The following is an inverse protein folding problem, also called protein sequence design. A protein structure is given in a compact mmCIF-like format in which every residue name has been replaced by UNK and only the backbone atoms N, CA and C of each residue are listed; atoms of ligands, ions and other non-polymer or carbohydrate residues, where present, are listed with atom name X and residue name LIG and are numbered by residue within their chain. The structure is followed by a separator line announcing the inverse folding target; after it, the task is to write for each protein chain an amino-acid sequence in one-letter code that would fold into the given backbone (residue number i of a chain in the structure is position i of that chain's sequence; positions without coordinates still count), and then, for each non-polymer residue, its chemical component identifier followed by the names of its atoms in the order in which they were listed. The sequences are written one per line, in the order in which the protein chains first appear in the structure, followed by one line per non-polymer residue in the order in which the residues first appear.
data_IF_215260805282
#
_entry.id   IF_215260805282
#
_cell.length_a   1.000
_cell.length_b   1.000
_cell.length_c   1.000
_cell.angle_alpha   90.00
_cell.angle_beta   90.00
_cell.angle_gamma   90.00
#
_symmetry.space_group_name_H-M   'P 1'
#
loop_
_entity.id
_entity.type
_entity.pdbx_description
1 polymer ?
#
# COMPACT_ATOMS: atom_id res chain seq x y z
N UNK A 1 5.48 33.85 4.20
CA UNK A 1 5.01 32.71 3.67
C UNK A 1 5.41 31.47 3.85
N UNK A 2 4.36 30.58 4.05
CA UNK A 2 5.03 28.96 4.53
C UNK A 2 5.15 28.41 3.22
N UNK A 3 5.81 27.27 3.38
CA UNK A 3 6.52 26.58 2.47
C UNK A 3 5.61 24.81 2.67
N UNK A 4 5.22 24.56 1.48
CA UNK A 4 5.30 23.13 1.45
C UNK A 4 6.38 22.27 1.15
N UNK A 5 6.78 21.38 1.93
CA UNK A 5 7.79 20.31 2.25
C UNK A 5 7.22 18.81 1.81
N UNK A 6 8.29 17.60 1.39
CA UNK A 6 8.19 16.63 1.01
C UNK A 6 8.11 15.98 2.35
N UNK A 7 6.55 15.61 2.76
CA UNK A 7 6.93 14.84 4.61
C UNK A 7 7.68 13.25 4.11
N UNK A 8 7.61 12.73 2.78
CA UNK A 8 8.35 11.34 3.13
C UNK A 8 9.73 11.67 2.83
N UNK A 9 10.03 12.22 2.02
CA UNK A 9 11.79 12.97 2.18
C UNK A 9 12.32 13.01 3.59
N UNK A 10 11.26 14.27 4.49
CA UNK A 10 11.95 13.94 5.80
C UNK A 10 11.42 13.28 6.71
N UNK A 11 10.76 11.76 6.52
CA UNK A 11 10.90 10.83 7.29
C UNK A 11 11.97 9.92 6.65
N UNK A 12 12.33 9.75 5.57
CA UNK A 12 13.36 9.05 5.35
C UNK A 12 14.75 9.33 5.39
N UNK A 13 15.07 10.74 5.20
CA UNK A 13 16.59 11.44 5.81
C UNK A 13 16.49 11.31 7.10
N UNK A 14 15.40 11.48 7.87
CA UNK A 14 15.50 10.97 9.63
C UNK A 14 15.59 9.53 9.84
N UNK A 15 15.16 8.68 9.07
CA UNK A 15 15.19 7.23 9.47
C UNK A 15 16.41 6.64 9.02
N UNK A 16 16.99 7.42 7.87
CA UNK A 16 18.45 7.02 7.68
C UNK A 16 19.77 7.31 8.44
N UNK A 17 19.44 8.59 9.10
CA UNK A 17 20.21 8.60 10.59
C UNK A 17 19.79 8.47 11.75
N UNK A 18 18.79 7.31 11.73
CA UNK A 18 18.33 6.96 12.88
C UNK A 18 18.44 7.47 13.93
N UNK A 19 17.25 8.68 13.48
CA UNK A 19 16.80 9.95 14.94
C UNK A 19 15.35 9.89 14.77
N UNK A 20 15.06 9.88 16.33
CA UNK A 20 13.66 9.66 16.93
C UNK A 20 13.12 11.18 16.41
N UNK A 21 11.60 11.28 16.27
CA UNK A 21 10.64 13.16 15.89
C UNK A 21 11.74 14.05 16.96
N UNK A 22 11.99 13.14 18.35
CA UNK A 22 12.34 14.36 19.47
C UNK A 22 14.27 14.44 18.95
N UNK A 23 14.65 13.71 18.88
CA UNK A 23 16.23 14.11 18.55
C UNK A 23 16.16 14.94 17.40
N UNK A 24 15.10 14.88 16.47
CA UNK A 24 15.13 16.15 15.09
C UNK A 24 14.95 17.07 15.29
N UNK A 25 14.02 17.29 16.38
CA UNK A 25 13.41 18.64 16.81
C UNK A 25 14.81 19.32 17.79
N UNK A 26 15.64 18.42 18.32
CA UNK A 26 16.76 18.97 19.41
C UNK A 26 17.30 19.36 17.84
N UNK A 27 18.08 18.38 17.05
CA UNK A 27 19.12 18.90 16.44
C UNK A 27 18.58 20.13 15.54
N UNK A 28 17.61 20.19 14.76
CA UNK A 28 16.92 21.52 14.12
C UNK A 28 16.61 22.62 15.13
N UNK A 29 17.08 22.61 16.60
CA UNK A 29 16.17 23.36 17.41
C UNK A 29 15.03 23.97 17.37
N UNK A 30 14.28 22.80 16.85
CA UNK A 30 12.66 22.92 16.64
C UNK A 30 11.57 22.03 17.81
N UNK A 31 10.43 22.61 18.06
CA UNK A 31 9.93 22.27 18.72
C UNK A 31 9.18 20.94 18.52
N UNK A 32 9.46 19.75 19.14
CA UNK A 32 8.86 18.08 18.98
C UNK A 32 6.86 18.39 18.58
N UNK A 33 6.48 19.37 18.62
CA UNK A 33 5.17 19.48 17.91
C UNK A 33 4.98 20.39 16.38
N UNK A 34 6.60 21.02 16.43
CA UNK A 34 6.76 21.40 14.94
C UNK A 34 6.80 20.15 13.99
N UNK A 35 8.00 19.40 14.59
CA UNK A 35 8.69 18.06 13.73
C UNK A 35 6.91 17.28 13.33
N UNK A 36 6.35 17.41 14.37
CA UNK A 36 5.32 16.23 14.24
C UNK A 36 4.18 16.46 13.50
N UNK A 37 3.62 18.07 13.68
CA UNK A 37 3.21 18.92 12.46
C UNK A 37 3.40 18.80 10.68
N UNK A 38 4.98 19.28 10.67
CA UNK A 38 5.55 18.90 9.01
C UNK A 38 5.58 17.47 8.79
N UNK A 39 5.45 16.72 9.42
CA UNK A 39 5.69 14.69 9.46
C UNK A 39 4.27 14.73 8.73
N UNK A 40 3.03 15.54 9.55
CA UNK A 40 1.74 15.76 9.48
C UNK A 40 1.14 16.36 8.21
N UNK A 41 1.28 17.31 8.01
CA UNK A 41 0.43 18.70 7.25
C UNK A 41 1.84 18.75 6.24
N UNK A 42 3.04 18.57 6.37
CA UNK A 42 4.11 19.32 5.49
C UNK A 42 3.55 20.83 5.20
N UNK A 43 3.62 21.94 5.98
CA UNK A 43 3.63 22.97 5.89
C UNK A 43 4.20 23.52 7.11
N UNK A 44 5.53 24.29 6.62
CA UNK A 44 6.20 24.65 7.75
C UNK A 44 6.84 26.08 7.25
N UNK A 45 7.36 27.28 8.30
CA UNK A 45 7.99 28.69 7.56
C UNK A 45 9.13 28.36 7.14
N UNK A 46 9.36 29.25 6.57
CA UNK A 46 10.95 29.31 6.02
C UNK A 46 11.89 29.25 6.82
N UNK A 47 12.47 29.54 7.85
CA UNK A 47 13.24 29.49 9.32
C UNK A 47 13.15 28.16 9.58
N UNK A 48 11.74 27.20 9.54
CA UNK A 48 12.20 26.04 9.82
C UNK A 48 12.62 25.01 8.64
N UNK A 49 12.25 25.22 7.90
CA UNK A 49 12.96 24.86 6.64
C UNK A 49 14.06 25.02 6.73
N UNK A 50 14.43 26.18 6.61
CA UNK A 50 16.49 26.55 6.82
C UNK A 50 16.82 25.43 7.67
N UNK A 51 16.10 25.22 9.05
CA UNK A 51 17.10 24.68 9.74
C UNK A 51 16.82 23.04 9.54
N UNK A 52 15.95 22.35 9.14
CA UNK A 52 15.88 20.88 8.67
C UNK A 52 16.93 20.92 7.46
N UNK A 53 16.87 22.18 6.22
CA UNK A 53 17.77 21.75 5.27
C UNK A 53 19.31 21.30 5.63
N UNK A 54 19.87 22.27 7.17
CA UNK A 54 20.96 22.37 7.82
C UNK A 54 21.37 21.19 8.41
N UNK A 55 20.19 20.88 8.86
CA UNK A 55 20.47 19.57 9.72
C UNK A 55 20.55 18.13 8.64
N UNK A 56 19.65 18.57 7.77
CA UNK A 56 19.94 17.21 6.96
C UNK A 56 21.01 16.96 5.46
N UNK A 57 21.70 18.68 5.82
CA UNK A 57 23.25 19.14 4.88
C UNK A 57 22.36 18.65 3.53
N UNK A 58 21.11 19.16 3.10
CA UNK A 58 20.22 19.51 2.08
C UNK A 58 19.84 20.82 1.58
N UNK A 59 19.71 21.26 0.23
CA UNK A 59 19.34 22.84 0.09
C UNK A 59 17.80 22.69 0.39
N UNK A 60 17.11 23.88 0.43
CA UNK A 60 15.96 24.03 0.83
C UNK A 60 14.94 23.76 -0.47
N UNK A 61 15.68 23.60 -1.93
CA UNK A 61 14.78 23.26 -3.14
C UNK A 61 14.46 21.76 -2.73
N UNK A 62 15.39 20.84 -2.94
CA UNK A 62 15.27 19.48 -2.11
C UNK A 62 14.13 19.30 -1.58
N UNK A 63 14.27 20.07 -0.43
CA UNK A 63 12.94 19.50 0.70
C UNK A 63 11.46 20.08 0.52
N UNK A 64 11.42 21.37 -0.68
CA UNK A 64 10.18 21.83 -1.20
C UNK A 64 9.90 21.23 -2.33
N UNK A 65 8.17 21.10 -2.31
CA UNK A 65 7.30 20.28 -2.95
C UNK A 65 7.30 21.36 -4.55
N UNK A 66 7.52 21.66 -5.13
CA UNK A 66 7.30 22.64 -6.51
C UNK A 66 5.82 21.63 -6.79
N UNK A 67 5.14 22.58 -7.21
CA UNK A 67 3.01 22.66 -7.70
C UNK A 67 3.46 21.43 -8.73
N UNK A 68 4.24 20.68 -9.13
CA UNK A 68 4.16 19.88 -10.35
C UNK A 68 4.46 18.62 -10.10
N UNK A 69 5.15 18.71 -8.38
CA UNK A 69 5.50 17.58 -7.93
C UNK A 69 4.28 16.52 -6.54
N UNK A 70 3.63 18.04 -6.73
CA UNK A 70 2.43 17.86 -5.45
C UNK A 70 1.13 17.06 -6.41
N UNK A 71 1.01 17.22 -7.48
CA UNK A 71 -0.14 16.45 -8.25
C UNK A 71 0.57 15.05 -9.01
N UNK A 72 1.58 14.98 -8.91
CA UNK A 72 2.22 13.73 -9.13
C UNK A 72 2.25 12.94 -7.99
N UNK A 73 2.42 13.78 -6.50
CA UNK A 73 2.05 12.62 -5.50
C UNK A 73 0.64 12.19 -4.70
N UNK A 74 -0.35 13.16 -5.22
CA UNK A 74 -1.83 12.83 -5.18
C UNK A 74 -1.73 11.84 -6.57
N UNK A 75 -2.15 11.55 -7.52
CA UNK A 75 -1.79 11.06 -8.24
C UNK A 75 -1.44 9.49 -7.96
N UNK A 76 -0.28 9.70 -7.40
CA UNK A 76 0.09 8.38 -6.74
C UNK A 76 -0.26 8.27 -5.43
N UNK A 77 -0.59 8.54 -4.85
CA UNK A 77 -1.61 8.34 -3.65
C UNK A 77 -2.80 7.65 -3.94
N UNK A 78 -3.54 8.50 -4.84
CA UNK A 78 -4.88 8.14 -5.25
C UNK A 78 -4.71 5.96 -5.54
N UNK A 79 -4.28 6.15 -6.18
CA UNK A 79 -3.50 4.36 -6.50
C UNK A 79 -2.92 3.76 -5.54
N UNK A 80 -1.81 4.26 -4.88
CA UNK A 80 -1.50 3.13 -3.62
C UNK A 80 -2.46 2.94 -2.79
N UNK A 81 -3.83 3.75 -2.37
CA UNK A 81 -4.60 2.80 -1.41
C UNK A 81 -5.55 1.78 -1.81
N UNK A 82 -5.23 1.48 -2.96
CA UNK A 82 -6.33 -0.15 -3.75
C UNK A 82 -5.67 -1.02 -3.06
N UNK A 83 -4.25 -1.34 -3.08
CA UNK A 83 -3.28 -2.60 -3.49
C UNK A 83 -2.52 -3.63 -1.95
N UNK A 84 -2.72 -2.65 -0.83
CA UNK A 84 -1.59 -2.84 0.21
C UNK A 84 -2.23 -4.22 0.83
N UNK A 85 -3.67 -4.77 0.94
CA UNK A 85 -4.39 -5.09 1.73
C UNK A 85 -4.46 -6.70 1.36
N UNK A 86 -4.08 -7.76 0.65
CA UNK A 86 -5.13 -8.19 -0.02
C UNK A 86 -4.44 -9.97 0.16
N UNK A 87 -4.11 -10.46 1.03
CA UNK A 87 -3.64 -11.65 1.39
C UNK A 87 -4.86 -12.68 1.36
N UNK A 88 -5.78 -12.36 1.03
CA UNK A 88 -7.40 -13.09 1.28
C UNK A 88 -7.15 -13.60 -0.07
N UNK A 89 -6.73 -13.15 -1.52
CA UNK A 89 -7.19 -13.29 -2.63
C UNK A 89 -6.28 -14.01 -2.97
N UNK A 90 -4.79 -14.07 -2.73
CA UNK A 90 -3.85 -15.34 -3.14
C UNK A 90 -4.64 -16.33 -2.36
N UNK A 91 -4.99 -16.52 -1.08
CA UNK A 91 -4.85 -17.47 -0.67
C UNK A 91 -6.08 -18.20 -0.94
N UNK A 92 -6.86 -17.59 -1.44
CA UNK A 92 -8.28 -18.33 -2.41
C UNK A 92 -7.81 -18.71 -3.48
N UNK A 93 -7.20 -18.05 -4.36
CA UNK A 93 -6.59 -18.86 -5.85
C UNK A 93 -5.65 -19.94 -5.37
N UNK A 94 -4.95 -19.64 -4.36
CA UNK A 94 -3.98 -21.19 -4.37
C UNK A 94 -4.92 -22.35 -3.61
N UNK A 95 -5.63 -22.00 -3.00
CA UNK A 95 -7.05 -22.97 -2.80
C UNK A 95 -7.45 -23.93 -3.61
N UNK A 96 -7.80 -22.65 -4.24
CA UNK A 96 -8.72 -23.38 -6.00
C UNK A 96 -8.00 -24.18 -6.52
N UNK A 97 -6.31 -24.26 -6.53
CA UNK A 97 -5.88 -24.54 -8.35
C UNK A 97 -5.55 -26.17 -6.72
N UNK A 98 -5.02 -26.00 -5.58
CA UNK A 98 -5.04 -27.39 -5.10
C UNK A 98 -5.99 -28.58 -5.75
N UNK A 99 -7.24 -27.74 -5.15
CA UNK A 99 -8.57 -28.64 -5.02
C UNK A 99 -8.83 -28.89 -6.55
N UNK A 100 -8.42 -27.84 -7.48
CA UNK A 100 -8.49 -28.67 -9.01
C UNK A 100 -7.21 -29.84 -9.36
N UNK A 101 -6.24 -30.10 -8.46
CA UNK A 101 -5.05 -30.46 -8.66
C UNK A 101 -5.52 -32.41 -8.29
N UNK A 102 -5.81 -31.82 -6.85
CA UNK A 102 -6.28 -33.16 -5.96
C UNK A 102 -7.31 -33.83 -7.27
N UNK A 103 -8.73 -33.31 -7.67
CA UNK A 103 -8.99 -33.54 -8.65
C UNK A 103 -8.81 -34.76 -9.56
N UNK A 104 -8.25 -34.05 -10.28
CA UNK A 104 -7.46 -34.21 -11.51
C UNK A 104 -6.48 -35.86 -11.46
N UNK A 105 -6.18 -35.44 -10.21
CA UNK A 105 -5.52 -36.90 -9.36
C UNK A 105 -6.31 -37.98 -9.19
N UNK A 106 -7.13 -37.48 -8.38
CA UNK A 106 -8.58 -38.73 -7.93
C UNK A 106 -8.93 -39.09 -9.24
N UNK A 107 -9.05 -38.69 -10.34
CA UNK A 107 -10.21 -38.92 -11.38
C UNK A 107 -9.09 -40.05 -12.33
N UNK A 108 -7.44 -39.79 -12.57
CA UNK A 108 -6.77 -40.56 -12.64
C UNK A 108 -6.59 -42.04 -11.91
N UNK A 109 -6.56 -41.88 -10.52
CA UNK A 109 -6.60 -42.79 -9.50
C UNK A 109 -7.90 -43.54 -10.02
N UNK A 110 -8.96 -43.31 -10.03
CA UNK A 110 -10.36 -44.10 -9.96
C UNK A 110 -10.82 -44.24 -11.52
N UNK A 111 -9.88 -44.01 -12.55
CA UNK A 111 -10.15 -44.33 -13.45
C UNK A 111 -10.49 -45.47 -13.93
N UNK A 112 -9.39 -46.53 -12.90
CA UNK A 112 -9.28 -48.05 -13.42
C UNK A 112 -10.30 -49.08 -11.99
N UNK A 113 -11.31 -48.23 -11.05
CA UNK A 113 -11.59 -49.09 -10.37
C UNK A 113 -13.64 -48.85 -10.74
N UNK A 114 -14.38 -50.24 -10.26
CA UNK A 114 -15.44 -49.65 -10.25
C UNK A 114 -16.34 -49.24 -8.94
N UNK A 115 -17.28 -48.30 -9.57
CA UNK A 115 -18.41 -47.78 -8.48
C UNK A 115 -17.79 -47.39 -6.95
N UNK A 116 -18.43 -45.82 -6.90
CA UNK A 116 -19.79 -44.94 -7.05
C UNK A 116 -18.61 -43.74 -6.92
N UNK A 117 -18.49 -42.93 -7.68
CA UNK A 117 -18.35 -41.28 -7.93
C UNK A 117 -19.36 -40.39 -7.93
N UNK A 118 -20.09 -39.70 -6.94
CA UNK A 118 -21.34 -38.29 -6.86
C UNK A 118 -20.51 -37.57 -7.29
N UNK A 119 -20.13 -37.43 -8.65
CA UNK A 119 -19.75 -36.19 -9.36
C UNK A 119 -20.24 -34.88 -8.78
N UNK A 120 -22.00 -35.23 -8.53
CA UNK A 120 -22.94 -33.99 -8.06
C UNK A 120 -22.18 -33.27 -6.92
N UNK A 121 -21.56 -34.04 -5.77
CA UNK A 121 -21.19 -33.35 -4.34
C UNK A 121 -20.02 -32.44 -4.86
N UNK A 122 -19.36 -32.85 -5.85
CA UNK A 122 -18.00 -32.26 -6.15
C UNK A 122 -18.27 -30.85 -6.81
N UNK A 123 -19.78 -30.76 -7.86
CA UNK A 123 -19.51 -29.91 -8.54
C UNK A 123 -20.40 -28.73 -7.62
N UNK A 124 -21.37 -29.08 -6.20
CA UNK A 124 -21.55 -28.11 -5.37
C UNK A 124 -20.50 -27.37 -4.94
N UNK A 125 -19.26 -28.27 -4.48
CA UNK A 125 -18.31 -27.53 -3.91
C UNK A 125 -17.62 -26.38 -5.13
N UNK A 126 -17.87 -26.87 -6.10
CA UNK A 126 -17.18 -26.05 -7.34
C UNK A 126 -18.09 -24.77 -7.73
N UNK A 127 -19.44 -24.94 -7.50
CA UNK A 127 -20.01 -23.61 -7.68
C UNK A 127 -19.65 -22.68 -6.22
N UNK A 128 -19.56 -23.37 -4.88
CA UNK A 128 -19.55 -22.20 -4.14
C UNK A 128 -18.45 -21.73 -4.12
N UNK A 129 -17.36 -22.13 -4.35
CA UNK A 129 -15.81 -21.69 -4.32
C UNK A 129 -15.60 -20.99 -5.39
N UNK A 130 -16.20 -21.20 -7.07
CA UNK A 130 -16.15 -20.32 -7.88
C UNK A 130 -16.82 -19.28 -7.56
N UNK A 131 -18.26 -19.14 -6.33
CA UNK A 131 -18.99 -17.76 -6.49
C UNK A 131 -17.72 -16.67 -5.53
N UNK A 132 -16.92 -17.37 -4.69
CA UNK A 132 -15.93 -16.12 -4.05
C UNK A 132 -14.90 -15.94 -4.67
N UNK A 133 -14.72 -16.52 -5.86
CA UNK A 133 -13.85 -15.71 -6.78
C UNK A 133 -14.08 -14.40 -7.59
N UNK A 134 -15.58 -14.36 -7.91
CA UNK A 134 -16.41 -13.13 -8.89
C UNK A 134 -16.66 -11.95 -7.60
N UNK A 135 -16.78 -12.21 -6.54
CA UNK A 135 -17.12 -11.18 -5.00
C UNK A 135 -15.71 -10.80 -5.17
N UNK A 136 -14.48 -11.14 -5.68
CA UNK A 136 -13.31 -11.00 -5.08
C UNK A 136 -12.66 -9.41 -6.08
N UNK A 137 -12.88 -9.49 -7.68
CA UNK A 137 -13.19 -8.72 -8.40
C UNK A 137 -13.06 -7.23 -7.89
N UNK A 138 -12.38 -6.23 -7.65
CA UNK A 138 -12.47 -4.93 -7.68
C UNK A 138 -13.32 -4.58 -8.66
N UNK A 139 -14.75 -3.79 -8.36
CA UNK A 139 -15.01 -3.17 -9.33
C UNK A 139 -14.59 -1.79 -9.58
N UNK A 140 -13.96 -1.70 -10.65
CA UNK A 140 -13.09 -0.22 -11.16
C UNK A 140 -14.29 0.54 -11.09
N UNK A 141 -14.03 1.69 -10.42
CA UNK A 141 -15.10 3.05 -9.52
C UNK A 141 -15.19 3.45 -11.23
N UNK A 142 -15.67 3.62 -12.04
CA UNK A 142 -15.74 4.90 -13.05
C UNK A 142 -16.07 6.09 -12.29
N UNK A 143 -14.96 6.84 -12.91
CA UNK A 143 -14.63 8.27 -12.54
C UNK A 143 -15.88 8.76 -13.58
N UNK A 144 -17.32 9.08 -13.41
CA UNK A 144 -18.11 9.37 -13.98
C UNK A 144 -18.90 10.72 -12.80
N UNK A 145 -18.52 11.80 -13.05
CA UNK A 145 -18.42 12.68 -11.66
C UNK A 145 -17.64 13.99 -12.15
N UNK A 146 -17.78 14.79 -13.04
CA UNK A 146 -18.02 15.78 -13.84
C UNK A 146 -19.33 16.63 -13.61
#
# INVERSE_FOLDING_TARGET
MDMNVDINLIKVERNKRGWTQSQLADICSLSLRTIQRIEKLGLVSHESVQSLAAAFEVTVDELTISEMKAENTLSINLDKGSWRNKPFYWLGSVGFIITALMHMLMAILLYSGPGYFNHSMWFALYVVWGSFLIMGIPKKQSLSGI
#
